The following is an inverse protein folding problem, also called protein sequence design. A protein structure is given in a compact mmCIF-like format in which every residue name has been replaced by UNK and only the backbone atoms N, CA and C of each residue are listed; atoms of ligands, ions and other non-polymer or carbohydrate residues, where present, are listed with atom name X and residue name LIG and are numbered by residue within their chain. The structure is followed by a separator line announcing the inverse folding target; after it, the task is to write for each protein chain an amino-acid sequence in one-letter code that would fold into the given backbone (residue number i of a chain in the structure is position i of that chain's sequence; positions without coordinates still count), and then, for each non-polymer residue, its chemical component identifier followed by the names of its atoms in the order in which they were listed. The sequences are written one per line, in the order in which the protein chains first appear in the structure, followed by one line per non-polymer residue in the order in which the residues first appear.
data_IF_451759759665
#
_entry.id   IF_451759759665
#
_cell.length_a   1.000
_cell.length_b   1.000
_cell.length_c   1.000
_cell.angle_alpha   90.00
_cell.angle_beta   90.00
_cell.angle_gamma   90.00
#
_symmetry.space_group_name_H-M   'P 1'
#
loop_
_entity.id
_entity.type
_entity.pdbx_description
1 polymer ?
#
# COMPACT_ATOMS: atom_id res chain seq x y z
N UNK A 1 0.91 23.35 4.14
CA UNK A 1 0.10 22.41 3.35
C UNK A 1 -1.85 22.65 3.79
N UNK A 2 -2.55 22.58 3.35
CA UNK A 2 -4.14 22.76 3.38
C UNK A 2 -4.69 21.18 3.44
N UNK A 3 -5.59 20.85 4.00
CA UNK A 3 -5.75 19.21 4.09
C UNK A 3 -6.13 18.71 2.68
N UNK A 4 -6.81 20.08 2.13
CA UNK A 4 -7.20 19.67 0.74
C UNK A 4 -5.82 18.79 -0.81
N UNK A 5 -4.49 19.75 -0.47
CA UNK A 5 -3.34 19.41 -1.48
C UNK A 5 -2.77 17.88 -0.30
N UNK A 6 -2.96 17.72 0.63
CA UNK A 6 -2.25 16.10 1.15
C UNK A 6 -3.37 15.22 0.46
N UNK A 7 -4.85 15.57 0.52
CA UNK A 7 -5.24 14.23 -0.55
C UNK A 7 -5.15 14.30 -1.86
N UNK A 8 -5.14 15.64 -2.66
CA UNK A 8 -4.56 15.54 -4.26
C UNK A 8 -2.67 14.88 -4.11
N UNK A 9 -1.83 14.71 -3.38
CA UNK A 9 -0.70 14.39 -3.15
C UNK A 9 -0.63 12.67 -2.93
N UNK A 10 -1.98 12.22 -1.79
CA UNK A 10 -2.45 10.70 -1.92
C UNK A 10 -3.10 10.08 -2.90
N UNK A 11 -3.85 10.83 -3.78
CA UNK A 11 -4.47 10.40 -5.08
C UNK A 11 -3.35 10.33 -5.92
N UNK A 12 -2.92 11.25 -6.24
CA UNK A 12 -1.42 11.38 -7.48
C UNK A 12 -1.05 9.90 -7.10
N UNK A 13 -0.37 9.49 -5.70
CA UNK A 13 0.60 8.68 -5.32
C UNK A 13 -0.19 7.33 -6.01
N UNK A 14 -1.26 7.03 -5.54
CA UNK A 14 -2.55 5.93 -5.60
C UNK A 14 -1.93 5.81 -7.16
N UNK A 15 -2.57 6.79 -8.38
CA UNK A 15 -2.66 6.71 -9.43
C UNK A 15 -0.82 5.75 -9.91
N UNK A 16 0.00 6.85 -9.66
CA UNK A 16 1.61 6.31 -9.75
C UNK A 16 1.38 4.87 -9.46
N UNK A 17 1.13 4.58 -8.35
CA UNK A 17 1.38 2.83 -7.97
C UNK A 17 0.25 1.78 -8.77
N UNK A 18 -0.33 2.34 -9.47
CA UNK A 18 -1.63 1.40 -9.97
C UNK A 18 -1.23 1.55 -11.12
N UNK A 19 -0.54 2.65 -11.87
CA UNK A 19 0.57 2.52 -13.25
C UNK A 19 1.29 0.90 -12.78
N UNK A 20 1.99 1.40 -12.01
CA UNK A 20 3.14 0.77 -11.29
C UNK A 20 2.68 -1.22 -11.05
N UNK A 21 1.48 -1.25 -10.40
CA UNK A 21 0.93 -2.80 -10.43
C UNK A 21 0.63 -3.58 -11.83
N UNK A 22 0.06 -2.74 -12.61
CA UNK A 22 -0.43 -2.89 -13.94
C UNK A 22 1.13 -3.55 -15.06
N UNK A 23 2.12 -2.31 -14.62
CA UNK A 23 3.52 -2.97 -15.44
C UNK A 23 4.24 -4.14 -14.73
N UNK A 24 4.01 -4.26 -13.38
CA UNK A 24 4.50 -5.46 -12.95
C UNK A 24 4.15 -6.75 -13.21
N UNK A 25 2.54 -6.41 -12.98
CA UNK A 25 2.01 -7.58 -13.71
C UNK A 25 2.27 -8.16 -15.23
N UNK A 26 2.09 -7.04 -15.57
CA UNK A 26 2.69 -7.55 -17.18
C UNK A 26 4.10 -7.66 -17.50
N UNK A 27 4.53 -7.65 -16.36
CA UNK A 27 6.22 -8.47 -16.78
C UNK A 27 6.35 -9.88 -15.85
N UNK A 28 5.15 -10.51 -15.04
CA UNK A 28 4.98 -11.64 -14.26
C UNK A 28 5.78 -11.51 -12.87
N UNK A 29 6.21 -10.20 -12.57
CA UNK A 29 6.80 -10.15 -11.58
C UNK A 29 6.10 -9.75 -10.58
N UNK A 30 4.95 -11.20 -10.32
CA UNK A 30 4.26 -11.02 -8.68
C UNK A 30 4.24 -10.44 -7.63
N UNK A 31 5.49 -10.79 -7.12
CA UNK A 31 5.94 -9.90 -5.76
C UNK A 31 5.98 -8.31 -5.68
N UNK A 32 6.59 -7.70 -7.05
CA UNK A 32 5.62 -6.77 -7.27
C UNK A 32 4.81 -5.96 -7.30
N UNK A 33 3.85 -7.04 -7.51
CA UNK A 33 2.65 -6.54 -7.50
C UNK A 33 2.12 -6.54 -6.09
N UNK A 34 1.94 -7.15 -5.48
CA UNK A 34 1.78 -7.56 -3.88
C UNK A 34 3.00 -6.40 -3.09
N UNK A 35 3.67 -6.16 -3.29
CA UNK A 35 4.83 -4.82 -2.46
C UNK A 35 3.87 -3.59 -2.98
N UNK A 36 3.51 -3.44 -3.99
CA UNK A 36 2.77 -1.89 -4.91
C UNK A 36 1.23 -1.94 -3.83
N UNK A 37 0.16 -3.39 -4.02
CA UNK A 37 -0.71 -3.55 -3.12
C UNK A 37 -0.42 -2.74 -1.67
N UNK A 38 0.29 -3.44 -0.51
CA UNK A 38 0.67 -2.68 0.43
C UNK A 38 1.29 -1.52 0.76
N UNK A 39 1.91 -1.27 -0.69
CA UNK A 39 2.61 0.54 -0.27
C UNK A 39 0.93 1.46 -0.39
N UNK A 40 -0.09 0.73 -1.04
CA UNK A 40 -1.08 1.61 -1.72
C UNK A 40 -2.41 1.47 -0.27
N UNK A 41 -2.02 0.29 0.36
CA UNK A 41 -2.89 -0.02 1.58
C UNK A 41 -2.19 1.30 2.63
N UNK A 42 -0.86 1.20 2.63
CA UNK A 42 -0.15 2.46 3.13
C UNK A 42 -0.76 3.61 3.51
N UNK A 43 -0.84 4.08 2.23
CA UNK A 43 -1.71 5.80 1.50
C UNK A 43 -2.67 6.02 1.60
N UNK A 44 -3.51 4.45 1.76
CA UNK A 44 -5.07 5.11 2.08
C UNK A 44 -5.12 5.18 3.48
N UNK A 45 -4.50 3.90 4.24
CA UNK A 45 -4.47 4.59 5.64
C UNK A 45 -4.35 6.27 6.15
N UNK A 46 -3.11 6.23 5.48
CA UNK A 46 -2.20 7.79 6.25
C UNK A 46 -2.99 8.92 5.36
N UNK A 47 -3.68 8.63 3.92
CA UNK A 47 -3.76 10.09 3.26
C UNK A 47 -5.47 10.27 3.59
N UNK A 48 -6.34 9.05 3.74
CA UNK A 48 -7.89 9.27 3.77
C UNK A 48 -8.37 8.90 4.85
N UNK A 49 -7.96 7.82 5.54
CA UNK A 49 -8.68 7.48 6.98
C UNK A 49 -8.42 8.38 8.23
N UNK A 50 -8.21 9.47 8.23
CA UNK A 50 -7.67 10.66 9.09
C UNK A 50 -6.59 10.21 10.17
N UNK A 51 -6.46 8.77 10.29
CA UNK A 51 -6.07 8.17 11.11
C UNK A 51 -4.13 8.60 11.35
N UNK A 52 -4.18 9.97 10.95
CA UNK A 52 -3.14 11.01 11.09
C UNK A 52 -3.21 11.71 12.15
N UNK A 53 -4.62 11.78 13.31
CA UNK A 53 -4.90 12.11 14.17
C UNK A 53 -5.08 10.84 15.93
N UNK A 54 -4.99 9.76 15.35
CA UNK A 54 -5.22 8.31 15.76
C UNK A 54 -3.95 8.03 16.46
N UNK A 55 -4.73 7.33 17.28
CA UNK A 55 -3.55 6.56 18.14
C UNK A 55 -2.11 5.81 17.61
N UNK A 56 -0.52 6.13 17.93
CA UNK A 56 -0.05 5.72 17.14
C UNK A 56 0.14 3.72 16.65
N UNK A 57 -0.43 3.12 17.83
CA UNK A 57 -0.12 1.61 17.96
C UNK A 57 -1.75 1.06 16.62
N UNK A 58 -2.54 1.55 16.91
CA UNK A 58 -3.50 1.67 15.58
C UNK A 58 -3.42 2.04 14.36
N UNK A 59 -2.61 2.65 14.25
CA UNK A 59 -1.52 3.07 13.14
C UNK A 59 -0.32 1.89 12.35
N UNK A 60 0.17 1.53 13.65
CA UNK A 60 0.91 0.48 13.11
C UNK A 60 0.71 -0.61 13.16
N UNK A 61 -0.58 -1.49 13.45
CA UNK A 61 -1.63 -2.51 13.46
C UNK A 61 -1.71 -2.60 12.18
N UNK A 62 -2.32 -1.51 11.84
CA UNK A 62 -2.64 -1.25 10.31
C UNK A 62 -1.84 -0.81 9.47
N UNK A 63 -0.67 -0.64 9.33
CA UNK A 63 0.35 -0.88 8.42
C UNK A 63 1.38 -2.17 8.74
N UNK A 64 1.53 -2.73 9.78
CA UNK A 64 1.98 -3.90 9.90
C UNK A 64 1.40 -5.60 9.10
N UNK A 65 0.32 -5.25 9.17
CA UNK A 65 -0.66 -6.64 9.08
C UNK A 65 -0.51 -7.14 7.23
N UNK A 66 -0.11 -6.01 6.60
CA UNK A 66 -0.24 -5.96 5.07
C UNK A 66 1.45 -6.75 4.49
N UNK A 67 2.19 -6.33 5.50
CA UNK A 67 3.09 -7.14 5.28
C UNK A 67 3.87 -8.44 6.09
N UNK A 68 2.89 -8.82 6.95
CA UNK A 68 2.83 -10.01 7.39
C UNK A 68 2.01 -11.12 6.39
N UNK A 69 1.57 -10.46 5.66
CA UNK A 69 0.15 -11.04 4.56
C UNK A 69 1.43 -11.32 3.55
N UNK A 70 2.13 -10.33 2.66
CA UNK A 70 3.22 -10.80 2.18
C UNK A 70 4.22 -11.65 2.14
N UNK A 71 4.61 -11.28 4.12
CA UNK A 71 5.70 -12.32 4.15
C UNK A 71 5.09 -14.01 4.02
N UNK A 72 4.10 -14.07 4.73
CA UNK A 72 3.31 -15.34 4.78
C UNK A 72 3.16 -15.70 3.03
N UNK A 73 2.07 -14.64 2.61
CA UNK A 73 2.15 -15.42 1.14
C UNK A 73 3.90 -15.91 0.51
N UNK A 74 4.76 -15.17 0.76
CA UNK A 74 5.73 -15.83 0.09
C UNK A 74 6.46 -17.01 0.15
N UNK A 75 5.73 -17.84 1.23
CA UNK A 75 6.01 -19.11 1.20
C UNK A 75 5.05 -20.26 0.76
N UNK A 76 4.07 -19.48 0.12
CA UNK A 76 3.12 -20.93 -0.58
C UNK A 76 4.27 -20.86 -2.37
N UNK A 77 3.80 -22.08 -2.76
CA UNK A 77 4.53 -22.74 -3.58
C UNK A 77 3.82 -21.81 -5.14
N UNK A 78 3.07 -21.68 -4.83
CA UNK A 78 2.35 -20.59 -6.50
C UNK A 78 2.95 -19.70 -6.69
N UNK A 79 3.59 -18.94 -5.44
CA UNK A 79 4.45 -18.22 -6.08
C UNK A 79 5.89 -18.02 -5.01
N UNK A 80 6.59 -18.75 -5.17
CA UNK A 80 7.68 -18.83 -5.20
C UNK A 80 8.61 -18.85 -6.13
#
# INVERSE_FOLDING_TARGET
MTGSQTLILCWLMLVVLSVGTVLTGASGLWWGVLLLAVVKGWVIVDGFMALRRGPWLWRFLMLGWGVVVVALLSTYPLFA
#
